data_IF_397117844292
#
_entry.id   IF_397117844292
#
_cell.length_a   1.000
_cell.length_b   1.000
_cell.length_c   1.000
_cell.angle_alpha   90.00
_cell.angle_beta   90.00
_cell.angle_gamma   90.00
#
_symmetry.space_group_name_H-M   'P 1'
#
loop_
_entity.id
_entity.type
_entity.pdbx_description
1 polymer ?
#
# COMPACT_ATOMS: atom_id res chain seq x y z
N UNK A 1 -30.55 8.63 3.25
CA UNK A 1 -30.37 9.61 1.82
C UNK A 1 -28.78 8.23 1.00
N UNK A 2 -29.66 7.97 0.16
CA UNK A 2 -29.20 6.99 -0.68
C UNK A 2 -28.25 7.03 -2.24
N UNK A 3 -27.04 7.40 -2.06
CA UNK A 3 -26.20 7.80 -3.49
C UNK A 3 -26.36 6.39 -4.19
N UNK A 4 -26.78 7.04 -5.45
CA UNK A 4 -27.34 6.01 -6.58
C UNK A 4 -25.78 5.83 -7.25
N UNK A 5 -25.17 4.68 -7.26
CA UNK A 5 -23.99 4.25 -8.21
C UNK A 5 -24.36 4.43 -9.31
N UNK A 6 -23.00 5.79 -9.50
CA UNK A 6 -22.56 6.46 -10.62
C UNK A 6 -21.70 5.28 -10.95
N UNK A 7 -21.38 4.40 -11.83
CA UNK A 7 -20.58 3.16 -12.46
C UNK A 7 -19.24 4.59 -12.40
N UNK A 8 -18.07 4.79 -11.52
CA UNK A 8 -17.23 5.56 -12.10
C UNK A 8 -16.23 4.58 -13.03
N UNK A 9 -16.32 5.02 -13.61
CA UNK A 9 -15.51 4.03 -15.36
C UNK A 9 -14.30 5.04 -14.88
N UNK A 10 -13.26 4.74 -14.22
CA UNK A 10 -12.09 5.04 -14.69
C UNK A 10 -11.52 4.92 -15.77
N UNK A 11 -11.60 6.18 -16.51
CA UNK A 11 -11.15 6.41 -17.82
C UNK A 11 -9.67 7.02 -17.55
N UNK A 12 -8.87 5.91 -17.60
CA UNK A 12 -7.13 6.40 -17.46
C UNK A 12 -6.85 7.41 -18.66
N UNK A 13 -7.11 8.81 -18.20
CA UNK A 13 -6.47 9.74 -18.37
C UNK A 13 -4.49 9.34 -18.27
N UNK A 14 -3.88 9.21 -19.67
CA UNK A 14 -2.53 9.07 -19.15
C UNK A 14 -1.86 9.72 -18.47
N UNK A 15 -1.99 9.22 -16.66
CA UNK A 15 -1.36 10.28 -16.22
C UNK A 15 0.34 9.88 -15.71
N UNK A 16 1.17 10.73 -16.22
CA UNK A 16 2.41 9.79 -15.98
C UNK A 16 2.74 9.87 -14.89
N UNK A 17 2.68 8.84 -14.13
CA UNK A 17 3.39 8.76 -13.07
C UNK A 17 4.71 8.40 -12.57
N UNK A 18 5.15 9.51 -12.14
CA UNK A 18 6.64 10.02 -11.73
C UNK A 18 7.27 9.27 -10.41
N UNK A 19 7.86 7.98 -10.34
CA UNK A 19 8.32 7.59 -9.41
C UNK A 19 9.52 8.82 -8.62
N UNK A 20 9.27 9.16 -7.15
CA UNK A 20 10.00 9.91 -6.64
C UNK A 20 11.27 8.35 -5.67
N UNK A 21 12.63 8.71 -5.61
CA UNK A 21 13.15 7.65 -5.03
C UNK A 21 14.43 8.78 -4.28
N UNK A 22 14.59 8.39 -2.77
CA UNK A 22 15.70 8.82 -1.70
C UNK A 22 16.19 7.45 -1.14
N UNK A 23 17.23 7.29 -0.98
CA UNK A 23 17.85 6.36 -0.28
C UNK A 23 18.61 6.70 1.04
N UNK A 24 18.14 6.05 2.32
CA UNK A 24 18.34 6.87 3.32
C UNK A 24 19.68 5.50 4.51
N UNK A 25 20.07 5.91 5.22
CA UNK A 25 20.58 4.88 6.44
C UNK A 25 19.14 4.73 7.47
N UNK A 26 19.56 3.43 7.65
CA UNK A 26 18.21 2.69 8.52
C UNK A 26 18.55 1.98 9.23
N UNK A 27 20.07 1.57 9.42
CA UNK A 27 21.23 0.51 10.49
C UNK A 27 20.68 0.36 11.12
N UNK A 28 20.03 0.86 12.11
CA UNK A 28 19.27 1.01 13.47
C UNK A 28 17.58 0.60 13.40
N UNK A 29 17.05 0.27 12.08
CA UNK A 29 15.74 -0.02 11.70
C UNK A 29 15.45 -1.36 11.54
N UNK A 30 14.56 -1.57 12.35
CA UNK A 30 13.83 -3.09 11.96
C UNK A 30 12.88 -2.90 10.70
N UNK A 31 12.44 -3.70 9.71
CA UNK A 31 11.13 -3.57 9.13
C UNK A 31 10.18 -3.09 9.72
N UNK A 32 9.59 -3.59 10.79
CA UNK A 32 8.58 -3.35 11.86
C UNK A 32 8.70 -1.75 12.38
N UNK A 33 10.34 -1.45 12.69
CA UNK A 33 10.02 -0.28 13.03
C UNK A 33 10.13 0.62 12.12
N UNK A 34 10.20 0.59 11.40
CA UNK A 34 10.23 1.97 10.02
C UNK A 34 8.83 1.48 9.72
N UNK A 35 7.66 0.63 9.84
CA UNK A 35 6.08 0.07 9.22
C UNK A 35 5.61 1.23 10.40
N UNK A 36 5.78 0.76 11.87
CA UNK A 36 5.55 1.58 13.11
C UNK A 36 5.64 3.30 12.97
N UNK A 37 6.74 3.86 12.87
CA UNK A 37 6.76 4.99 12.60
C UNK A 37 6.27 5.69 11.39
N UNK A 38 5.97 4.71 10.02
CA UNK A 38 5.30 5.51 9.28
C UNK A 38 4.13 5.40 8.76
N UNK A 39 2.96 4.21 10.00
CA UNK A 39 1.75 3.93 9.98
C UNK A 39 1.10 5.50 10.37
N UNK A 40 0.26 6.00 9.59
CA UNK A 40 -0.86 6.76 10.13
C UNK A 40 -1.52 6.55 10.27
N UNK A 41 -3.03 7.33 10.17
CA UNK A 41 -4.71 6.30 10.28
C UNK A 41 -4.72 6.07 8.66
N UNK A 42 -5.73 5.28 8.44
CA UNK A 42 -6.08 4.87 7.33
C UNK A 42 -5.20 3.43 7.24
N UNK A 43 -5.65 3.40 6.01
CA UNK A 43 -5.07 1.93 5.44
C UNK A 43 -3.33 2.12 5.28
N UNK A 44 -2.94 0.73 5.41
CA UNK A 44 -1.17 0.50 5.60
C UNK A 44 -1.09 -1.03 5.22
N UNK A 45 0.33 -0.94 4.92
CA UNK A 45 1.20 -2.73 4.91
C UNK A 45 2.28 -2.83 5.31
N UNK A 46 2.33 -3.95 5.63
CA UNK A 46 4.04 -4.37 5.48
C UNK A 46 4.20 -5.66 4.81
N UNK A 47 4.82 -5.97 4.04
CA UNK A 47 4.85 -7.13 3.49
C UNK A 47 6.73 -7.77 3.51
N UNK A 48 7.06 -8.67 4.33
CA UNK A 48 8.04 -8.61 4.67
C UNK A 48 8.01 -10.53 3.04
N UNK A 49 9.18 -10.61 2.85
CA UNK A 49 9.20 -12.05 2.12
C UNK A 49 10.13 -13.18 3.37
N UNK A 50 9.66 -14.52 3.53
CA UNK A 50 10.43 -15.29 4.58
C UNK A 50 10.95 -17.11 3.35
N UNK A 51 11.86 -17.22 3.76
CA UNK A 51 12.18 -18.44 2.72
C UNK A 51 12.79 -19.40 3.69
N UNK A 52 12.40 -20.84 3.99
CA UNK A 52 12.51 -21.55 4.30
C UNK A 52 12.29 -21.53 5.89
N UNK A 53 12.00 -20.64 6.48
CA UNK A 53 11.64 -20.42 7.87
C UNK A 53 12.64 -19.79 9.01
N UNK A 54 14.11 -19.58 8.08
CA UNK A 54 15.36 -19.46 9.07
C UNK A 54 15.95 -18.05 8.75
N UNK A 55 15.64 -17.87 7.28
CA UNK A 55 15.88 -17.23 6.47
C UNK A 55 14.80 -15.39 6.10
N UNK A 56 15.90 -14.38 6.46
CA UNK A 56 14.93 -12.92 6.49
C UNK A 56 14.90 -12.93 5.24
N UNK A 57 14.02 -12.23 5.20
CA UNK A 57 13.73 -11.19 3.57
C UNK A 57 15.63 -10.72 2.99
N UNK A 58 15.52 -10.53 1.49
CA UNK A 58 16.24 -9.43 1.14
C UNK A 58 15.42 -7.84 0.89
N UNK A 59 14.40 -8.09 1.23
CA UNK A 59 13.60 -6.38 1.39
C UNK A 59 12.41 -7.01 1.85
N UNK A 60 12.03 -6.01 2.28
CA UNK A 60 10.63 -5.46 2.92
C UNK A 60 9.88 -4.32 2.20
N UNK A 61 8.76 -4.50 2.17
CA UNK A 61 8.16 -3.53 1.58
C UNK A 61 6.99 -2.71 2.44
N UNK A 62 6.73 -1.64 2.27
CA UNK A 62 5.94 -0.61 3.30
C UNK A 62 4.99 0.07 2.30
N UNK A 63 3.53 0.25 2.49
CA UNK A 63 2.39 1.20 1.66
C UNK A 63 1.56 1.55 2.75
N UNK A 64 2.43 2.86 2.72
CA UNK A 64 0.76 4.13 3.59
C UNK A 64 0.50 5.14 2.53
N UNK A 65 -1.12 5.69 2.90
CA UNK A 65 -1.73 6.69 2.48
C UNK A 65 -1.91 5.68 0.98
N UNK A 66 -2.50 4.92 0.83
CA UNK A 66 -3.02 4.56 -0.84
C UNK A 66 -4.17 6.14 -1.32
N UNK A 67 -4.20 5.60 -2.30
CA UNK A 67 -4.91 6.71 -3.19
C UNK A 67 -6.18 6.34 -3.37
N UNK A 68 -6.22 5.36 -3.42
CA UNK A 68 -7.65 4.62 -3.38
C UNK A 68 -7.69 3.21 -2.59
N UNK A 69 -9.16 2.33 -1.91
CA UNK A 69 -9.07 0.97 -1.27
C UNK A 69 -10.43 0.06 -2.34
N UNK A 70 -10.16 -0.68 -2.53
CA UNK A 70 -10.94 -1.45 -3.05
C UNK A 70 -11.51 -2.79 -2.53
N UNK A 71 -12.87 -2.81 -2.30
CA UNK A 71 -13.59 -3.86 -1.32
C UNK A 71 -14.74 -4.28 -2.31
N UNK A 72 -14.43 -5.52 -2.78
CA UNK A 72 -15.22 -6.30 -3.77
C UNK A 72 -16.83 -7.21 -2.67
N UNK A 73 -17.58 -7.17 -2.89
CA UNK A 73 -18.67 -7.73 -2.32
C UNK A 73 -19.43 -8.53 -3.22
N UNK A 74 -19.24 -10.02 -3.62
CA UNK A 74 -20.59 -10.45 -4.47
C UNK A 74 -19.53 -10.00 -5.93
N UNK A 75 -20.73 -9.24 -6.41
CA UNK A 75 -20.51 -8.82 -7.71
C UNK A 75 -20.70 -7.06 -7.57
N UNK A 76 -20.20 -6.72 -6.87
CA UNK A 76 -20.09 -5.14 -6.58
C UNK A 76 -18.48 -4.89 -5.67
N UNK A 77 -18.21 -3.87 -6.67
CA UNK A 77 -16.94 -2.95 -6.41
C UNK A 77 -17.51 -1.47 -5.48
N UNK A 78 -16.90 -1.40 -3.84
CA UNK A 78 -16.48 -0.39 -3.40
C UNK A 78 -15.17 0.33 -3.52
N UNK A 79 -14.99 1.75 -3.27
CA UNK A 79 -13.86 2.28 -3.70
C UNK A 79 -13.63 2.99 -2.63
#
# INVERSE_FOLDING_TARGET
>A
MRLKGVPMLLEATPTTTQTIVREISADLETPISVYMKLRREGASFLLESVEGGERIARYSFIGIRPKAQYFIRGNEIEV
#
